data_IF_140548313203
#
_entry.id   IF_140548313203
#
_cell.length_a   1.000
_cell.length_b   1.000
_cell.length_c   1.000
_cell.angle_alpha   90.00
_cell.angle_beta   90.00
_cell.angle_gamma   90.00
#
_symmetry.space_group_name_H-M   'P 1'
#
loop_
_entity.id
_entity.type
_entity.pdbx_description
1 polymer ?
#
# COMPACT_ATOMS: atom_id res chain seq x y z
N UNK A 1 -28.30 -54.48 -21.02
CA UNK A 1 -29.54 -54.60 -20.03
C UNK A 1 -29.58 -53.29 -19.69
N UNK A 2 -30.66 -52.64 -20.31
CA UNK A 2 -30.81 -50.93 -19.52
C UNK A 2 -31.90 -51.37 -18.55
N UNK A 3 -31.74 -50.55 -17.66
CA UNK A 3 -33.01 -50.69 -16.45
C UNK A 3 -32.64 -48.69 -16.53
N UNK A 4 -33.38 -47.94 -16.44
CA UNK A 4 -33.87 -46.37 -16.20
C UNK A 4 -34.12 -46.23 -14.64
N UNK A 5 -33.76 -45.68 -14.05
CA UNK A 5 -35.31 -44.52 -13.19
C UNK A 5 -34.98 -43.41 -12.86
N UNK A 6 -35.85 -42.65 -13.15
CA UNK A 6 -35.94 -41.00 -13.18
C UNK A 6 -35.62 -40.09 -12.13
N UNK A 7 -35.24 -38.60 -12.43
CA UNK A 7 -34.94 -37.70 -11.16
C UNK A 7 -36.05 -37.49 -10.22
N UNK A 8 -36.17 -37.30 -9.03
CA UNK A 8 -37.16 -36.09 -7.96
C UNK A 8 -37.14 -34.64 -8.51
N UNK A 9 -38.18 -34.35 -8.75
CA UNK A 9 -38.81 -33.02 -8.38
C UNK A 9 -39.30 -32.31 -7.51
N UNK A 10 -39.60 -30.71 -7.13
CA UNK A 10 -40.31 -30.91 -6.16
C UNK A 10 -39.71 -29.54 -5.45
N UNK A 11 -39.97 -28.68 -4.69
CA UNK A 11 -40.71 -27.11 -4.83
C UNK A 11 -40.11 -26.15 -4.41
N UNK A 12 -40.48 -24.98 -5.10
CA UNK A 12 -40.58 -23.76 -4.42
C UNK A 12 -41.42 -23.59 -3.53
N UNK A 13 -40.89 -22.96 -2.37
CA UNK A 13 -41.81 -22.22 -1.50
C UNK A 13 -41.39 -20.54 -1.34
N UNK A 14 -42.65 -19.96 -1.36
CA UNK A 14 -42.95 -18.21 -1.58
C UNK A 14 -43.68 -18.24 -0.23
N UNK A 15 -43.46 -16.76 0.24
CA UNK A 15 -44.15 -16.13 1.37
C UNK A 15 -44.01 -16.35 2.27
N UNK A 16 -43.93 -15.76 3.19
CA UNK A 16 -44.96 -14.79 4.00
C UNK A 16 -44.32 -13.42 5.04
N UNK A 17 -44.65 -12.46 4.97
CA UNK A 17 -44.32 -11.21 5.96
C UNK A 17 -45.14 -11.41 6.93
N UNK A 18 -44.96 -11.27 8.30
CA UNK A 18 -45.78 -10.37 9.43
C UNK A 18 -44.97 -10.37 11.04
N UNK A 19 -45.60 -8.89 11.00
CA UNK A 19 -45.63 -8.39 12.60
C UNK A 19 -44.68 -7.85 13.54
N UNK A 20 -44.46 -6.79 13.01
CA UNK A 20 -44.18 -5.85 14.80
C UNK A 20 -44.75 -6.27 15.59
N UNK A 21 -43.98 -6.19 16.89
CA UNK A 21 -44.46 -6.54 18.43
C UNK A 21 -44.26 -5.21 18.81
N UNK A 22 -45.63 -4.58 19.25
CA UNK A 22 -45.64 -2.97 19.82
C UNK A 22 -46.50 -3.37 21.55
N UNK A 23 -45.34 -3.28 22.89
CA UNK A 23 -46.14 -3.20 23.66
C UNK A 23 -45.81 -2.03 24.35
N UNK A 24 -46.86 -1.64 25.35
CA UNK A 24 -47.44 -0.08 26.02
C UNK A 24 -47.16 -0.46 27.51
N UNK A 25 -46.24 0.25 27.90
CA UNK A 25 -46.42 1.03 29.34
C UNK A 25 -47.00 0.18 30.66
N UNK A 26 -47.05 -0.32 32.45
CA UNK A 26 -47.29 1.12 32.59
C UNK A 26 -47.02 1.81 33.85
N UNK A 27 -47.18 2.99 33.58
CA UNK A 27 -47.05 4.19 34.68
C UNK A 27 -47.01 3.54 36.03
N UNK A 28 -46.26 3.95 37.18
CA UNK A 28 -46.60 4.05 38.38
C UNK A 28 -45.92 5.21 39.07
N UNK A 29 -46.83 6.28 39.14
CA UNK A 29 -46.86 7.33 40.23
C UNK A 29 -46.92 7.30 41.56
N UNK A 30 -45.47 7.81 42.43
CA UNK A 30 -45.92 7.77 43.77
C UNK A 30 -44.80 8.97 43.79
N UNK A 31 -45.49 10.03 44.43
CA UNK A 31 -45.13 11.29 44.79
C UNK A 31 -45.44 10.91 46.24
N UNK A 32 -43.56 11.16 46.51
CA UNK A 32 -43.83 11.77 48.60
C UNK A 32 -42.80 12.52 48.30
N UNK A 33 -42.66 13.66 48.74
CA UNK A 33 -41.68 15.02 49.31
C UNK A 33 -41.22 14.55 50.89
N UNK A 34 -39.72 14.77 51.16
CA UNK A 34 -39.84 15.19 52.30
C UNK A 34 -38.18 15.53 51.86
N UNK A 35 -37.78 16.47 52.85
CA UNK A 35 -36.92 17.66 52.60
C UNK A 35 -35.40 16.98 53.69
N UNK A 36 -34.14 17.49 53.37
CA UNK A 36 -33.03 17.35 53.70
C UNK A 36 -31.76 17.29 53.23
N UNK A 37 -31.35 18.32 53.74
CA UNK A 37 -30.27 18.89 52.87
C UNK A 37 -28.61 18.29 53.54
N UNK A 38 -27.58 17.19 53.21
CA UNK A 38 -25.94 17.96 53.21
C UNK A 38 -25.21 16.83 52.44
N UNK A 39 -24.09 17.19 52.24
CA UNK A 39 -23.14 17.22 51.59
C UNK A 39 -22.49 16.07 50.26
N UNK A 40 -22.35 17.45 50.24
CA UNK A 40 -21.60 17.35 48.70
C UNK A 40 -20.18 16.83 48.63
N UNK A 41 -19.76 15.37 48.21
CA UNK A 41 -18.63 14.77 47.92
C UNK A 41 -19.12 13.54 46.84
N UNK A 42 -19.28 14.18 45.83
CA UNK A 42 -18.92 13.44 44.78
C UNK A 42 -17.75 13.21 43.82
N UNK A 43 -17.07 12.87 44.55
CA UNK A 43 -15.98 11.53 44.02
C UNK A 43 -15.95 11.44 42.56
N UNK A 44 -15.32 12.59 42.11
CA UNK A 44 -15.17 12.38 40.66
C UNK A 44 -14.34 11.10 40.28
N UNK A 45 -15.13 10.33 39.59
CA UNK A 45 -14.12 9.00 38.85
C UNK A 45 -13.44 10.05 37.86
N UNK A 46 -12.07 9.13 37.87
CA UNK A 46 -11.02 9.91 37.16
C UNK A 46 -11.49 9.49 35.58
N UNK A 47 -12.32 10.50 35.11
CA UNK A 47 -12.28 10.51 33.50
C UNK A 47 -10.95 9.77 32.85
N UNK A 48 -10.79 8.50 32.51
CA UNK A 48 -10.00 7.61 31.69
C UNK A 48 -9.28 8.18 30.40
N UNK A 49 -8.63 9.34 30.26
CA UNK A 49 -7.32 9.91 29.62
C UNK A 49 -7.23 8.85 28.73
N UNK A 50 -8.47 8.66 27.60
CA UNK A 50 -8.07 8.12 26.47
C UNK A 50 -6.88 8.11 25.97
N UNK A 51 -5.23 7.67 25.84
CA UNK A 51 -4.46 7.56 25.48
C UNK A 51 -4.44 7.42 24.27
N UNK A 52 -4.44 8.31 23.17
CA UNK A 52 -4.72 8.71 21.92
C UNK A 52 -3.34 8.70 21.60
N UNK A 53 -2.74 7.35 21.31
CA UNK A 53 -1.29 6.92 20.67
C UNK A 53 -1.18 7.99 19.58
N UNK A 54 -0.53 9.22 19.92
CA UNK A 54 -0.16 9.93 19.05
C UNK A 54 0.55 9.28 18.27
N UNK A 55 0.12 9.44 16.75
CA UNK A 55 0.25 8.81 15.35
C UNK A 55 1.97 9.11 15.19
N UNK A 56 2.93 8.65 15.68
CA UNK A 56 4.17 9.24 15.33
C UNK A 56 4.36 9.98 14.16
N UNK A 57 4.87 11.28 14.20
CA UNK A 57 4.70 11.54 12.69
C UNK A 57 6.17 10.98 12.12
N UNK A 58 5.79 10.85 10.77
CA UNK A 58 6.63 10.18 9.45
C UNK A 58 8.36 10.80 9.71
N UNK A 59 9.13 10.53 9.49
CA UNK A 59 10.17 10.95 9.87
C UNK A 59 10.59 12.13 8.41
N UNK A 60 11.51 12.68 8.36
CA UNK A 60 11.33 13.56 7.00
C UNK A 60 13.20 13.60 6.95
N UNK A 61 13.66 13.21 5.95
CA UNK A 61 14.63 12.63 5.28
C UNK A 61 15.33 14.68 4.65
N UNK A 62 16.84 14.38 4.48
CA UNK A 62 17.42 15.91 4.39
C UNK A 62 18.66 15.39 3.25
N UNK A 63 19.18 16.88 2.56
CA UNK A 63 20.29 16.36 1.90
C UNK A 63 19.72 15.70 0.15
N UNK A 64 18.54 15.60 -0.39
CA UNK A 64 18.31 15.84 -1.68
C UNK A 64 16.64 16.49 -1.42
N UNK A 65 15.98 16.70 -2.84
CA UNK A 65 14.68 17.63 -3.05
C UNK A 65 13.21 16.75 -2.91
N UNK A 66 13.55 15.72 -3.19
CA UNK A 66 12.12 14.62 -3.06
C UNK A 66 12.33 13.06 -2.68
N UNK A 67 11.06 12.15 -3.23
CA UNK A 67 11.23 11.04 -2.84
C UNK A 67 10.93 11.07 -4.03
N UNK A 68 10.99 9.38 -4.55
CA UNK A 68 10.56 8.60 -5.38
C UNK A 68 10.30 6.99 -4.97
N UNK A 69 8.78 6.45 -5.00
CA UNK A 69 8.92 5.43 -4.19
C UNK A 69 8.70 4.09 -5.67
N UNK A 70 9.70 3.46 -5.91
CA UNK A 70 9.85 2.90 -7.00
C UNK A 70 9.15 1.43 -7.13
N UNK A 71 8.22 0.94 -7.84
CA UNK A 71 7.26 -0.05 -7.91
C UNK A 71 7.45 -1.39 -9.15
N UNK A 72 8.49 -2.04 -9.10
CA UNK A 72 8.46 -2.83 -9.73
C UNK A 72 7.68 -3.96 -9.77
N UNK A 73 6.89 -4.12 -11.43
CA UNK A 73 6.26 -4.74 -11.84
C UNK A 73 6.76 -6.79 -11.73
N UNK A 74 6.79 -6.98 -10.46
CA UNK A 74 7.34 -8.54 -10.18
C UNK A 74 7.33 -9.42 -11.49
N UNK A 75 6.36 -9.80 -12.49
CA UNK A 75 6.66 -10.92 -13.47
C UNK A 75 6.95 -10.65 -15.05
N UNK A 76 7.07 -9.17 -15.04
CA UNK A 76 8.77 -8.40 -15.51
C UNK A 76 10.02 -9.45 -15.34
N UNK A 77 10.01 -8.57 -14.18
CA UNK A 77 11.57 -9.24 -13.20
C UNK A 77 11.94 -10.35 -13.30
N UNK A 78 10.70 -11.56 -13.12
CA UNK A 78 11.00 -12.94 -12.67
C UNK A 78 11.47 -13.39 -14.21
N UNK A 79 10.63 -13.04 -14.97
CA UNK A 79 10.12 -13.96 -16.84
C UNK A 79 11.90 -13.42 -16.81
N UNK A 80 12.87 -12.11 -16.74
CA UNK A 80 14.29 -11.80 -17.27
C UNK A 80 15.12 -12.67 -16.35
N UNK A 81 14.91 -12.67 -15.27
CA UNK A 81 16.02 -13.12 -14.44
C UNK A 81 15.97 -14.02 -13.44
N UNK A 82 14.27 -14.85 -13.19
CA UNK A 82 14.37 -15.98 -12.35
C UNK A 82 13.27 -16.82 -13.29
N UNK A 83 13.22 -17.19 -14.24
CA UNK A 83 12.24 -17.87 -15.14
C UNK A 83 11.62 -19.34 -14.37
N UNK A 84 12.70 -19.58 -13.64
CA UNK A 84 12.65 -20.91 -13.13
C UNK A 84 11.30 -21.05 -12.00
N UNK A 85 11.65 -19.53 -11.01
CA UNK A 85 10.90 -19.23 -9.75
C UNK A 85 11.51 -19.73 -8.48
N UNK A 86 12.88 -19.48 -8.31
CA UNK A 86 13.73 -20.52 -7.18
C UNK A 86 13.57 -19.25 -6.43
N UNK A 87 13.30 -17.81 -6.42
CA UNK A 87 13.09 -16.95 -4.97
C UNK A 87 11.94 -16.93 -4.46
N UNK A 88 11.82 -16.45 -3.55
CA UNK A 88 10.52 -16.17 -2.93
C UNK A 88 9.57 -15.12 -4.15
N UNK A 89 10.40 -14.58 -4.35
CA UNK A 89 9.49 -13.40 -5.59
C UNK A 89 8.66 -14.02 -6.27
N UNK A 90 9.43 -15.13 -7.35
CA UNK A 90 8.61 -15.51 -8.22
C UNK A 90 8.28 -17.38 -8.03
N UNK A 91 7.98 -17.57 -7.00
CA UNK A 91 7.79 -18.99 -6.74
C UNK A 91 6.24 -18.84 -7.35
N UNK A 92 6.14 -19.57 -8.01
CA UNK A 92 5.10 -20.61 -8.04
C UNK A 92 3.51 -20.35 -7.56
N UNK A 93 2.39 -19.22 -8.03
CA UNK A 93 1.31 -19.21 -6.83
C UNK A 93 2.24 -18.16 -6.14
N UNK A 94 3.16 -17.61 -5.94
CA UNK A 94 3.04 -16.18 -5.47
C UNK A 94 2.49 -15.11 -5.61
N UNK A 95 1.86 -14.85 -6.63
CA UNK A 95 0.76 -14.09 -7.14
C UNK A 95 1.46 -12.52 -6.80
N UNK A 96 2.54 -12.45 -7.30
CA UNK A 96 3.33 -11.19 -6.64
C UNK A 96 3.13 -10.19 -8.18
N UNK A 97 2.36 -8.91 -8.12
CA UNK A 97 2.35 -8.16 -8.50
C UNK A 97 3.10 -6.58 -8.76
N UNK A 98 3.15 -5.57 -7.95
CA UNK A 98 3.71 -4.44 -7.69
C UNK A 98 4.14 -4.64 -6.63
N UNK A 99 5.40 -4.68 -6.18
CA UNK A 99 6.57 -4.63 -5.46
C UNK A 99 7.00 -3.45 -5.18
N UNK A 100 7.78 -3.16 -3.79
CA UNK A 100 8.70 -1.85 -3.52
C UNK A 100 10.01 -1.93 -4.32
N UNK A 101 10.51 -1.97 -5.04
CA UNK A 101 12.02 -1.77 -5.49
C UNK A 101 12.72 -1.19 -4.71
N UNK A 102 12.05 0.36 -4.13
CA UNK A 102 13.08 1.09 -3.14
C UNK A 102 12.36 2.43 -3.08
N UNK A 103 12.98 3.20 -2.10
CA UNK A 103 12.42 4.79 -1.85
C UNK A 103 13.71 5.59 -2.11
N UNK A 104 13.68 6.45 -3.16
CA UNK A 104 15.08 7.28 -3.74
C UNK A 104 14.63 8.91 -3.68
N UNK A 105 16.06 9.24 -2.41
CA UNK A 105 15.97 10.40 -2.36
C UNK A 105 16.53 11.00 -3.94
N UNK A 106 15.92 12.08 -4.33
CA UNK A 106 15.85 12.40 -5.90
C UNK A 106 16.43 13.95 -5.53
N UNK A 107 16.71 14.57 -6.99
CA UNK A 107 16.82 16.33 -6.76
C UNK A 107 16.49 16.32 -8.11
N UNK A 108 15.92 17.40 -8.43
CA UNK A 108 15.34 18.38 -9.39
C UNK A 108 15.77 17.61 -10.67
N UNK A 109 17.32 17.62 -10.52
CA UNK A 109 18.25 16.92 -12.01
C UNK A 109 19.27 15.94 -10.94
N UNK A 110 18.76 14.53 -12.14
CA UNK A 110 19.39 13.49 -11.21
C UNK A 110 19.39 12.95 -9.60
N UNK A 111 20.24 12.56 -9.10
CA UNK A 111 19.50 11.95 -7.98
C UNK A 111 21.39 11.63 -7.22
N UNK A 112 21.03 11.84 -5.82
CA UNK A 112 22.81 11.21 -5.18
C UNK A 112 22.45 10.02 -4.95
N UNK A 113 23.38 9.31 -5.17
CA UNK A 113 23.84 7.63 -4.61
C UNK A 113 25.03 7.41 -4.03
N UNK A 114 24.59 6.56 -3.22
CA UNK A 114 26.01 5.80 -2.57
C UNK A 114 26.71 6.68 -1.44
N UNK A 115 26.14 7.55 -0.54
CA UNK A 115 26.09 8.95 0.11
C UNK A 115 26.87 8.72 0.97
N UNK A 116 27.91 8.88 1.64
CA UNK A 116 28.77 8.80 2.69
C UNK A 116 28.29 8.79 4.30
N UNK A 117 27.75 7.90 5.12
CA UNK A 117 27.15 8.00 6.12
C UNK A 117 27.81 7.35 7.47
N UNK A 118 27.65 7.85 8.48
CA UNK A 118 27.93 7.16 10.19
C UNK A 118 27.55 6.35 10.06
N UNK A 119 26.45 5.48 9.28
CA UNK A 119 25.41 3.92 9.63
C UNK A 119 25.86 3.13 9.18
N UNK A 120 25.54 1.77 9.55
CA UNK A 120 26.00 0.77 8.71
C UNK A 120 25.46 0.48 7.37
N UNK A 121 26.61 0.18 6.51
CA UNK A 121 26.44 -0.71 5.02
C UNK A 121 25.33 -2.01 5.13
N UNK A 122 25.53 -2.73 6.35
CA UNK A 122 24.86 -3.90 6.40
C UNK A 122 23.21 -3.64 7.14
N UNK A 123 22.41 -4.00 6.44
CA UNK A 123 20.73 -3.93 7.24
C UNK A 123 20.91 -4.88 7.98
N UNK A 124 20.61 -4.95 9.53
CA UNK A 124 20.28 -6.16 10.44
C UNK A 124 19.50 -6.94 9.75
N UNK A 125 19.38 -8.44 9.61
CA UNK A 125 18.19 -9.08 9.81
C UNK A 125 17.37 -8.96 10.42
N UNK A 126 17.01 -8.66 11.70
CA UNK A 126 15.94 -8.35 12.12
C UNK A 126 15.57 -7.17 12.08
N UNK A 127 15.89 -5.78 11.64
CA UNK A 127 15.18 -4.94 10.68
C UNK A 127 14.87 -4.93 9.14
N UNK A 128 15.62 -5.66 8.65
CA UNK A 128 15.40 -6.01 7.03
C UNK A 128 13.98 -6.94 6.69
N UNK A 129 13.75 -7.98 8.19
CA UNK A 129 12.86 -8.81 7.56
C UNK A 129 11.38 -8.40 7.93
N UNK A 130 11.28 -7.47 8.36
CA UNK A 130 9.79 -6.70 8.82
C UNK A 130 9.65 -5.83 7.72
N UNK A 131 10.56 -5.97 6.19
CA UNK A 131 9.93 -5.46 5.34
C UNK A 131 9.82 -6.02 3.89
N UNK A 132 9.51 -7.63 4.39
CA UNK A 132 9.84 -8.47 3.42
C UNK A 132 8.59 -8.59 2.46
N UNK A 133 7.17 -8.13 3.15
CA UNK A 133 5.74 -8.28 2.47
C UNK A 133 5.81 -6.88 1.80
N UNK A 134 6.85 -6.35 1.32
CA UNK A 134 6.75 -5.00 0.23
C UNK A 134 8.25 -5.04 -0.57
N UNK A 135 9.55 -5.55 0.12
CA UNK A 135 10.71 -5.63 -0.67
C UNK A 135 10.76 -7.05 -0.16
N UNK A 136 11.08 -7.60 -1.77
CA UNK A 136 11.16 -9.00 -1.70
C UNK A 136 12.27 -9.73 -1.24
N UNK A 137 13.29 -9.46 -1.19
CA UNK A 137 14.78 -9.97 -0.02
C UNK A 137 15.41 -9.28 0.43
N UNK A 138 16.07 -9.93 1.14
CA UNK A 138 17.40 -8.79 2.31
C UNK A 138 18.43 -8.27 1.30
N UNK A 139 18.39 -9.07 0.09
CA UNK A 139 19.63 -8.52 -0.92
C UNK A 139 19.35 -7.11 -1.21
N UNK A 140 17.71 -7.22 -1.72
CA UNK A 140 17.58 -6.24 -2.52
C UNK A 140 17.30 -4.75 -1.25
N UNK A 141 17.09 -5.14 0.11
CA UNK A 141 16.70 -4.33 1.17
C UNK A 141 18.33 -3.95 1.25
N UNK A 142 19.39 -4.41 1.44
CA UNK A 142 20.74 -3.83 1.85
C UNK A 142 20.92 -3.26 0.35
N UNK A 143 20.85 -3.71 -1.00
CA UNK A 143 20.84 -2.55 -1.81
C UNK A 143 20.85 -1.28 -1.96
N UNK A 144 18.81 -1.43 -1.62
CA UNK A 144 18.61 -0.25 -1.41
C UNK A 144 18.90 0.75 -0.48
N UNK A 145 19.30 0.38 0.46
CA UNK A 145 19.86 0.97 1.75
C UNK A 145 21.00 1.42 1.52
N UNK A 146 22.18 0.92 0.60
CA UNK A 146 23.58 0.94 0.37
C UNK A 146 23.21 2.63 -0.87
N UNK A 147 22.28 2.44 -1.34
CA UNK A 147 22.74 2.79 -3.03
C UNK A 147 21.79 4.38 -2.60
N UNK A 148 20.24 4.00 -1.79
CA UNK A 148 19.30 5.07 -1.74
C UNK A 148 19.16 5.75 -0.15
N UNK A 149 19.26 4.81 0.87
CA UNK A 149 18.91 4.87 1.91
C UNK A 149 20.29 5.94 2.75
N UNK A 150 20.97 5.95 2.43
CA UNK A 150 22.44 6.53 3.21
C UNK A 150 21.93 8.00 2.93
N UNK A 151 21.78 8.54 1.49
CA UNK A 151 21.44 9.33 0.51
C UNK A 151 20.41 10.40 1.22
N UNK A 152 18.99 10.03 2.13
CA UNK A 152 18.21 10.28 3.17
C UNK A 152 18.38 11.20 3.95
N UNK A 153 19.94 10.69 4.97
CA UNK A 153 20.47 11.60 6.49
C UNK A 153 19.37 11.03 7.12
N UNK A 154 18.50 9.86 7.01
CA UNK A 154 18.05 9.22 8.17
C UNK A 154 18.70 8.11 8.35
N UNK A 155 18.63 7.30 9.65
CA UNK A 155 18.88 6.26 10.30
C UNK A 155 18.29 5.33 9.68
N UNK A 156 18.70 4.01 9.61
CA UNK A 156 18.18 2.85 8.78
C UNK A 156 16.26 2.21 9.18
N UNK A 157 16.13 2.64 10.44
CA UNK A 157 15.03 2.48 11.03
C UNK A 157 14.00 3.03 9.94
N UNK A 158 14.24 4.48 10.22
CA UNK A 158 13.24 5.48 9.72
C UNK A 158 13.61 5.79 8.57
N UNK A 159 14.66 5.32 7.69
CA UNK A 159 14.47 5.07 6.18
C UNK A 159 13.47 4.12 5.98
N UNK A 160 13.65 3.03 6.48
CA UNK A 160 12.22 1.95 6.10
C UNK A 160 10.93 2.32 6.52
N UNK A 161 10.91 2.79 7.51
CA UNK A 161 9.52 3.38 8.23
C UNK A 161 8.68 4.10 7.32
N UNK A 162 10.07 4.95 6.49
CA UNK A 162 9.10 5.97 5.61
C UNK A 162 9.04 5.18 4.36
N UNK A 163 9.73 4.44 4.08
CA UNK A 163 9.22 3.87 2.71
C UNK A 163 7.77 3.08 2.89
N UNK A 164 7.67 2.47 4.23
CA UNK A 164 6.64 1.45 4.52
C UNK A 164 5.11 2.89 4.15
N UNK A 165 5.39 4.28 5.03
CA UNK A 165 4.13 5.09 4.98
C UNK A 165 4.51 4.97 3.58
N UNK A 166 4.77 5.67 3.00
CA UNK A 166 5.34 5.96 1.21
C UNK A 166 3.99 4.74 0.28
N UNK A 167 4.31 3.77 0.44
CA UNK A 167 3.79 2.67 -0.01
C UNK A 167 2.87 2.64 0.73
N UNK A 168 1.85 2.76 1.95
CA UNK A 168 0.69 3.15 2.30
C UNK A 168 0.00 4.23 1.69
N UNK A 169 0.96 5.05 1.85
CA UNK A 169 -0.19 6.42 1.10
C UNK A 169 -0.47 6.13 -0.08
N UNK A 170 -0.36 5.06 -0.68
CA UNK A 170 -0.54 5.10 -2.19
C UNK A 170 -1.89 4.34 -2.44
N UNK A 171 -2.90 4.48 -3.32
CA UNK A 171 -3.84 3.36 -3.50
C UNK A 171 -3.23 2.51 -4.99
N UNK A 172 -3.32 1.32 -5.05
CA UNK A 172 -3.24 0.49 -5.95
C UNK A 172 -4.79 0.26 -7.08
N UNK A 173 -4.29 0.73 -8.08
CA UNK A 173 -5.39 0.56 -9.46
C UNK A 173 -5.65 -1.28 -8.97
N UNK A 174 -7.07 -1.17 -9.31
CA UNK A 174 -7.29 -2.71 -9.46
C UNK A 174 -6.84 -3.27 -10.61
N UNK A 175 -7.14 -2.97 -12.10
CA UNK A 175 -6.18 -2.69 -13.34
C UNK A 175 -4.73 -3.41 -12.93
N UNK A 176 -4.06 -2.62 -11.93
CA UNK A 176 -2.61 -3.32 -11.69
C UNK A 176 -2.56 -4.56 -10.65
N UNK A 177 -3.62 -5.42 -10.52
CA UNK A 177 -4.00 -6.22 -9.56
C UNK A 177 -2.78 -7.81 -10.49
N UNK A 178 -2.29 -8.65 -9.61
CA UNK A 178 -1.53 -9.87 -10.51
C UNK A 178 -2.33 -10.62 -11.00
N UNK A 179 -2.47 -10.95 -12.23
CA UNK A 179 -3.84 -12.00 -12.47
C UNK A 179 -3.11 -12.86 -13.51
N UNK A 180 -3.13 -13.96 -13.40
CA UNK A 180 -2.88 -15.76 -14.27
C UNK A 180 -3.24 -15.22 -16.34
N UNK A 181 -3.50 -14.12 -16.45
CA UNK A 181 -3.27 -14.03 -18.12
C UNK A 181 -2.68 -12.61 -18.32
N UNK A 182 -2.19 -12.29 -19.18
CA UNK A 182 -1.46 -11.45 -19.64
C UNK A 182 -2.70 -10.47 -20.51
N UNK A 183 -2.65 -9.17 -19.83
CA UNK A 183 -3.37 -8.10 -20.06
C UNK A 183 -2.43 -6.98 -20.88
N UNK A 184 -2.91 -6.11 -21.64
CA UNK A 184 -2.67 -5.15 -22.39
C UNK A 184 -3.46 -4.05 -21.49
N UNK A 185 -2.59 -2.75 -21.40
CA UNK A 185 -2.95 -1.39 -20.65
C UNK A 185 -2.41 -0.15 -21.70
N UNK A 186 -3.16 1.23 -22.08
CA UNK A 186 -2.93 2.25 -22.23
C UNK A 186 -1.88 2.75 -21.66
N UNK A 187 -0.37 2.95 -21.67
CA UNK A 187 0.15 3.92 -20.56
C UNK A 187 -0.69 5.35 -19.87
N UNK A 188 -1.13 6.21 -20.49
CA UNK A 188 -2.12 6.80 -20.11
C UNK A 188 -3.02 6.48 -19.19
N UNK A 189 -3.51 5.52 -19.82
CA UNK A 189 -4.62 4.52 -18.96
C UNK A 189 -4.12 4.43 -17.32
N UNK A 190 -2.61 4.03 -17.19
CA UNK A 190 -2.60 3.49 -16.09
C UNK A 190 -2.10 4.90 -15.09
N UNK A 191 -1.77 5.79 -15.78
CA UNK A 191 -1.46 7.27 -15.30
C UNK A 191 -2.98 7.94 -14.43
N UNK A 192 -3.69 7.57 -15.77
CA UNK A 192 -5.51 8.26 -15.22
C UNK A 192 -5.96 7.63 -14.42
N UNK A 193 -5.87 6.03 -14.19
CA UNK A 193 -6.44 4.80 -13.07
C UNK A 193 -5.69 5.50 -11.78
N UNK A 194 -3.94 5.70 -11.55
CA UNK A 194 -3.45 6.24 -10.38
C UNK A 194 -4.24 7.55 -9.94
N UNK A 195 -4.32 8.50 -10.68
CA UNK A 195 -4.68 9.97 -10.49
C UNK A 195 -6.01 9.97 -9.60
N UNK A 196 -7.02 8.79 -10.33
CA UNK A 196 -8.51 8.44 -9.80
C UNK A 196 -8.38 7.82 -8.37
N UNK A 197 -7.46 7.15 -8.30
CA UNK A 197 -7.39 6.33 -7.21
C UNK A 197 -7.15 7.62 -6.05
N UNK A 198 -5.69 8.43 -6.41
CA UNK A 198 -5.09 8.92 -5.03
C UNK A 198 -5.16 10.29 -4.82
N UNK A 199 -6.10 11.15 -4.38
CA UNK A 199 -6.53 12.31 -4.27
C UNK A 199 -4.94 13.04 -4.05
N UNK A 200 -4.71 14.38 -4.85
CA UNK A 200 -3.28 14.98 -4.57
C UNK A 200 -2.69 14.71 -5.73
N UNK A 201 -2.53 13.38 -6.53
CA UNK A 201 -1.25 12.85 -7.46
C UNK A 201 -2.41 13.52 -9.00
N UNK A 202 -1.25 14.01 -9.65
CA UNK A 202 -1.02 14.88 -11.12
C UNK A 202 -1.19 13.91 -11.46
N UNK A 203 -0.93 13.73 -13.16
CA UNK A 203 -0.10 12.84 -14.30
C UNK A 203 1.57 13.00 -13.91
N UNK A 204 1.95 13.74 -13.75
CA UNK A 204 3.42 14.63 -13.52
C UNK A 204 3.81 14.06 -12.05
N UNK A 205 3.02 13.45 -11.64
CA UNK A 205 3.46 12.47 -10.17
C UNK A 205 3.64 11.58 -10.37
N UNK A 206 3.27 10.68 -11.26
CA UNK A 206 3.35 9.25 -11.64
C UNK A 206 4.14 9.28 -12.90
N UNK A 207 5.33 8.28 -13.05
CA UNK A 207 6.12 7.99 -14.32
C UNK A 207 5.87 5.94 -14.35
N UNK A 208 5.41 6.02 -15.87
CA UNK A 208 4.83 4.21 -15.81
C UNK A 208 6.69 4.05 -16.87
N UNK A 209 7.59 2.97 -16.73
CA UNK A 209 8.40 2.74 -17.74
C UNK A 209 8.24 1.37 -18.16
N UNK A 210 8.86 0.99 -18.85
CA UNK A 210 8.72 -0.33 -19.76
C UNK A 210 9.57 -0.88 -20.73
N UNK A 211 10.07 -1.91 -20.53
CA UNK A 211 11.32 -3.14 -20.66
C UNK A 211 10.89 -4.19 -21.96
N UNK A 212 11.20 -3.11 -23.02
CA UNK A 212 10.57 -3.40 -24.16
C UNK A 212 8.83 -3.07 -24.61
N UNK A 213 8.32 -4.08 -24.71
CA UNK A 213 6.58 -3.75 -24.85
C UNK A 213 6.39 -3.88 -22.90
N UNK A 214 6.90 -4.76 -22.19
CA UNK A 214 6.17 -4.81 -21.21
C UNK A 214 6.33 -4.19 -19.96
N UNK A 215 5.16 -4.32 -18.92
CA UNK A 215 5.56 -2.98 -18.15
C UNK A 215 6.36 -3.18 -16.80
N UNK A 216 7.42 -2.49 -16.75
CA UNK A 216 8.45 -2.61 -16.34
C UNK A 216 8.57 -2.31 -14.61
N UNK A 217 8.21 -1.01 -14.40
CA UNK A 217 7.94 -0.14 -13.12
C UNK A 217 7.14 0.98 -12.90
N UNK A 218 7.04 1.73 -11.74
CA UNK A 218 6.07 2.75 -11.68
C UNK A 218 6.16 3.38 -10.89
N UNK A 219 7.11 4.64 -11.18
CA UNK A 219 7.50 5.43 -10.28
C UNK A 219 6.53 6.81 -9.70
N UNK A 220 6.26 6.72 -7.95
CA UNK A 220 5.18 7.82 -7.70
C UNK A 220 5.99 9.14 -7.10
N UNK A 221 6.20 10.17 -6.68
CA UNK A 221 6.76 11.47 -6.91
C UNK A 221 6.22 11.79 -5.76
N UNK A 222 7.25 11.93 -4.55
CA UNK A 222 6.28 12.80 -3.45
C UNK A 222 7.40 13.69 -2.58
N UNK A 223 6.67 14.79 -2.34
CA UNK A 223 7.39 15.39 -0.98
C UNK A 223 8.81 15.22 -0.26
N UNK A 224 9.08 15.50 0.26
CA UNK A 224 9.96 14.86 1.71
C UNK A 224 8.84 14.38 3.16
N UNK A 225 7.46 15.00 3.06
CA UNK A 225 6.18 15.02 3.74
C UNK A 225 5.27 13.71 3.20
N UNK A 226 5.71 13.26 1.98
CA UNK A 226 4.65 12.32 1.37
C UNK A 226 3.60 12.53 0.99
N UNK A 227 3.36 14.15 0.76
CA UNK A 227 2.32 14.60 -0.23
C UNK A 227 3.14 13.66 -1.37
N UNK A 228 1.63 13.82 -2.74
CA UNK A 228 2.38 13.98 -4.04
C UNK A 228 2.67 15.62 -4.43
N UNK A 229 3.50 14.74 -5.42
CA UNK A 229 4.09 16.00 -6.06
C UNK A 229 4.53 15.91 -7.72
N UNK A 230 4.67 16.54 -8.18
CA UNK A 230 4.92 16.72 -10.15
C UNK A 230 6.59 16.16 -9.85
N UNK A 231 6.93 15.44 -10.70
CA UNK A 231 8.65 15.59 -10.81
C UNK A 231 8.77 15.66 -12.39
N UNK A 232 9.11 16.17 -12.89
CA UNK A 232 9.30 16.74 -14.35
C UNK A 232 10.41 15.74 -15.23
N UNK A 233 11.53 15.68 -14.43
CA UNK A 233 12.52 14.71 -14.66
C UNK A 233 12.73 13.36 -14.53
N UNK A 234 11.74 12.97 -14.05
CA UNK A 234 11.11 11.53 -13.82
C UNK A 234 10.54 10.88 -14.56
N UNK A 235 9.42 12.15 -14.83
CA UNK A 235 7.98 11.72 -15.80
C UNK A 235 8.33 11.65 -17.24
N UNK A 236 9.33 12.76 -17.33
CA UNK A 236 10.11 12.59 -18.92
C UNK A 236 10.87 10.94 -19.62
N UNK A 237 11.07 9.83 -18.11
CA UNK A 237 10.96 8.94 -18.64
C UNK A 237 10.05 7.87 -18.94
N UNK A 238 9.32 8.32 -18.83
CA UNK A 238 8.27 7.58 -18.97
C UNK A 238 8.12 6.55 -20.14
N UNK A 239 7.31 5.53 -20.54
CA UNK A 239 7.19 4.88 -21.25
C UNK A 239 6.79 5.45 -22.62
N UNK A 240 7.60 5.37 -23.99
CA UNK A 240 6.82 6.35 -24.88
C UNK A 240 5.91 5.55 -25.77
N UNK A 241 5.57 4.16 -25.60
CA UNK A 241 4.82 3.40 -26.00
C UNK A 241 3.18 3.82 -26.07
N UNK A 242 2.31 3.51 -27.20
CA UNK A 242 0.90 3.91 -26.31
C UNK A 242 0.39 2.94 -25.43
N UNK A 243 0.55 1.74 -25.44
CA UNK A 243 0.38 0.15 -24.49
C UNK A 243 1.44 -0.24 -24.36
N UNK A 244 1.62 -0.78 -22.92
CA UNK A 244 2.13 -1.96 -22.27
C UNK A 244 1.64 -3.19 -21.61
N UNK A 245 2.32 -4.37 -22.11
CA UNK A 245 2.29 -5.67 -21.81
C UNK A 245 1.88 -5.64 -20.34
N UNK A 246 1.33 -6.43 -19.40
CA UNK A 246 1.23 -7.18 -18.38
C UNK A 246 1.41 -8.01 -18.04
N UNK A 247 3.07 -8.62 -18.25
CA UNK A 247 3.23 -10.65 -18.24
C UNK A 247 2.16 -11.15 -16.82
N UNK A 248 1.60 -12.20 -16.33
CA UNK A 248 1.07 -12.58 -15.79
C UNK A 248 2.29 -13.11 -14.49
N UNK A 249 1.36 -12.83 -13.42
CA UNK A 249 1.99 -13.50 -12.26
C UNK A 249 2.68 -15.10 -12.55
N UNK A 250 3.79 -15.38 -11.80
CA UNK A 250 4.38 -16.91 -11.57
C UNK A 250 2.97 -17.65 -10.69
#
# INVERSE_FOLDING_TARGET
>A
MVCLRRPLRVASITMASLRTWRRLLPALFVAAVLTGCNDANTEKAPVATENAKATAAVPIGSGFDFYVLSLSWSPTWCGDNDPDGKSSQCEIGGNRGLIVHGLWPQNEKGYPDFCPTRQSDRVPSSLGRQYLDLIPSMGLIGHQWRKHGTCSGLSQEDYFAVTRAAWNRLRLPAELSPSRQQTDLAVAGIEDAFTVKNPGMTKESVAVTCEGNRLEEIRICFDKSLNFRSCPAVDRQSCRKHSVSLPPAP
#
